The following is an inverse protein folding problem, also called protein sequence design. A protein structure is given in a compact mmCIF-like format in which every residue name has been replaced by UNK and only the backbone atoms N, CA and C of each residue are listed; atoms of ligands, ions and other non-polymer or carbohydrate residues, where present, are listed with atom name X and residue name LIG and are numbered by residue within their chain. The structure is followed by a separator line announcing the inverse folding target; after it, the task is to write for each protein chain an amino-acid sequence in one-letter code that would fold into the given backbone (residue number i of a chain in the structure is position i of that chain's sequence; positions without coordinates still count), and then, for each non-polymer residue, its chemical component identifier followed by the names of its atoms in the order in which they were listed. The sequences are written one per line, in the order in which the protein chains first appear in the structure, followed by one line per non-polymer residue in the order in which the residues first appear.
data_IF_039432215597
#
_entry.id   IF_039432215597
#
_cell.length_a   1.000
_cell.length_b   1.000
_cell.length_c   1.000
_cell.angle_alpha   90.00
_cell.angle_beta   90.00
_cell.angle_gamma   90.00
#
_symmetry.space_group_name_H-M   'P 1'
#
loop_
_entity.id
_entity.type
_entity.pdbx_description
1 polymer ?
#
# COMPACT_ATOMS: atom_id res chain seq x y z
N UNK A 1 -4.34 2.00 9.96
CA UNK A 1 -3.29 2.00 10.61
C UNK A 1 -2.60 1.06 11.13
N UNK A 2 -3.17 -0.27 11.81
CA UNK A 2 -2.52 -1.23 12.77
C UNK A 2 -1.83 -2.06 11.57
N UNK A 3 -1.88 -2.04 10.46
CA UNK A 3 -0.60 -3.50 9.72
C UNK A 3 0.23 -2.20 8.81
N UNK A 4 0.23 -1.44 8.73
CA UNK A 4 1.39 -0.68 8.29
C UNK A 4 2.37 -0.90 9.41
N UNK A 5 2.38 -0.31 10.47
CA UNK A 5 2.75 -0.29 11.95
C UNK A 5 3.36 -1.74 11.81
N UNK A 6 2.50 -2.76 12.21
CA UNK A 6 2.74 -4.16 12.27
C UNK A 6 3.82 -4.32 11.00
N UNK A 7 3.61 -4.16 10.18
CA UNK A 7 4.55 -4.92 8.35
C UNK A 7 6.10 -3.77 9.00
N UNK A 8 5.98 -2.64 9.76
CA UNK A 8 6.88 -1.74 9.38
C UNK A 8 8.27 -1.83 10.91
N UNK A 9 7.21 -3.15 12.03
CA UNK A 9 7.87 -3.32 13.23
C UNK A 9 8.56 -4.92 12.95
N UNK A 10 8.04 -5.41 12.18
CA UNK A 10 8.43 -6.63 11.04
C UNK A 10 9.39 -6.32 10.41
N UNK A 11 9.49 -5.18 10.01
CA UNK A 11 10.66 -5.20 8.91
C UNK A 11 11.76 -4.89 9.26
N UNK A 12 12.75 -4.98 8.57
CA UNK A 12 14.09 -4.89 9.05
C UNK A 12 14.58 -3.18 9.01
N UNK A 13 15.50 -2.67 9.90
CA UNK A 13 15.44 -1.47 10.26
C UNK A 13 15.75 -0.51 9.00
N UNK A 14 16.36 -1.20 8.15
CA UNK A 14 16.92 -0.46 6.86
C UNK A 14 15.58 0.00 5.53
N UNK A 15 15.16 -0.97 5.65
CA UNK A 15 13.33 -1.15 5.02
C UNK A 15 12.19 0.21 5.76
N UNK A 16 11.97 0.14 7.50
CA UNK A 16 11.68 0.99 7.88
C UNK A 16 12.15 2.38 7.55
N UNK A 17 13.19 2.69 7.18
CA UNK A 17 13.46 4.00 7.12
C UNK A 17 13.81 4.62 6.12
N UNK A 18 13.64 3.26 4.90
CA UNK A 18 13.62 3.68 3.56
C UNK A 18 11.90 3.90 3.33
N UNK A 19 11.16 3.06 3.85
CA UNK A 19 9.62 3.50 3.95
C UNK A 19 9.29 4.95 4.02
N UNK A 20 9.65 5.04 5.57
CA UNK A 20 9.28 6.24 6.05
C UNK A 20 9.99 7.62 5.12
N UNK A 21 11.35 7.59 4.58
CA UNK A 21 11.85 8.35 3.70
C UNK A 21 11.04 8.96 2.63
N UNK A 22 10.57 7.25 1.87
CA UNK A 22 9.48 7.94 0.64
C UNK A 22 8.66 8.44 0.87
N UNK A 23 7.92 8.46 2.09
CA UNK A 23 6.70 9.20 2.83
C UNK A 23 7.19 10.29 2.85
N UNK A 24 8.39 10.75 3.19
CA UNK A 24 8.23 12.25 3.63
C UNK A 24 8.52 12.58 2.67
N UNK A 25 9.48 12.13 1.53
CA UNK A 25 9.39 12.74 -0.30
C UNK A 25 8.07 13.03 -1.05
N UNK A 26 7.42 11.99 -0.69
CA UNK A 26 6.12 12.28 -1.34
C UNK A 26 5.39 13.49 -0.82
N UNK A 27 5.18 13.68 0.39
CA UNK A 27 4.43 14.21 1.46
C UNK A 27 5.00 16.14 0.60
N UNK A 28 6.51 16.32 1.08
CA UNK A 28 7.03 17.55 0.79
C UNK A 28 7.46 17.50 -0.62
N UNK A 29 7.69 16.61 -1.54
CA UNK A 29 7.86 17.03 -3.08
C UNK A 29 6.95 17.54 -4.13
N UNK A 30 5.86 17.68 -3.97
CA UNK A 30 5.11 19.10 -4.20
C UNK A 30 5.70 20.51 -4.24
N UNK A 31 5.98 20.49 -2.59
CA UNK A 31 6.13 22.01 -2.07
C UNK A 31 7.94 22.34 -2.72
N UNK A 32 8.53 21.16 -2.81
CA UNK A 32 10.25 21.44 -3.12
C UNK A 32 9.84 21.70 -4.76
N UNK A 33 9.12 21.21 -5.20
CA UNK A 33 9.21 21.66 -6.94
C UNK A 33 7.71 22.76 -6.99
N UNK A 34 7.86 23.55 -6.39
CA UNK A 34 6.94 25.20 -6.18
C UNK A 34 5.84 25.29 -6.49
N UNK A 35 5.31 24.00 -5.88
CA UNK A 35 3.58 24.09 -5.48
C UNK A 35 3.13 24.69 -4.46
N UNK A 36 4.46 24.88 -3.22
CA UNK A 36 3.51 25.70 -2.33
C UNK A 36 3.24 25.24 -1.31
N UNK A 37 2.42 23.79 -1.72
CA UNK A 37 1.89 23.18 -0.63
C UNK A 37 1.93 21.99 -0.14
N UNK A 38 1.72 21.04 0.35
CA UNK A 38 2.60 19.27 0.93
C UNK A 38 1.70 18.83 0.41
N UNK A 39 1.75 17.18 -0.41
CA UNK A 39 0.89 16.18 -0.91
C UNK A 39 -0.86 16.08 -0.37
N UNK A 40 -0.63 16.08 0.71
CA UNK A 40 -2.05 16.03 1.64
C UNK A 40 -2.76 17.18 1.32
N UNK A 41 -2.64 18.22 0.86
CA UNK A 41 -3.05 19.54 0.29
C UNK A 41 -3.29 20.13 -0.86
N UNK A 42 -2.67 19.24 -1.76
CA UNK A 42 -3.36 19.02 -3.22
C UNK A 42 -4.95 18.73 -3.29
N UNK A 43 -5.39 19.15 -4.40
CA UNK A 43 -7.01 19.00 -4.90
C UNK A 43 -6.64 17.53 -5.16
N UNK A 44 -7.84 16.85 -5.57
CA UNK A 44 -7.77 15.49 -6.23
C UNK A 44 -6.71 15.38 -7.68
N UNK A 45 -7.28 16.19 -8.44
CA UNK A 45 -6.96 15.98 -9.21
C UNK A 45 -5.28 16.44 -9.71
N UNK A 46 -4.53 17.43 -8.69
CA UNK A 46 -3.62 18.16 -8.93
C UNK A 46 -2.40 16.93 -8.22
N UNK A 47 -3.56 15.64 -6.83
CA UNK A 47 -2.40 14.70 -6.53
C UNK A 47 -2.38 13.91 -7.74
N UNK A 48 -3.24 13.34 -8.83
CA UNK A 48 -2.92 12.18 -9.71
C UNK A 48 -2.52 12.56 -10.17
N UNK A 49 -2.19 13.69 -11.06
CA UNK A 49 -1.18 14.20 -12.21
C UNK A 49 0.10 14.46 -11.31
N UNK A 50 0.31 14.47 -10.24
CA UNK A 50 1.74 14.79 -9.34
C UNK A 50 2.05 12.96 -9.37
N UNK A 51 1.01 11.94 -9.15
CA UNK A 51 1.71 10.50 -8.68
C UNK A 51 1.98 9.92 -9.98
N UNK A 52 1.29 10.28 -11.33
CA UNK A 52 1.59 10.03 -12.70
C UNK A 52 2.61 10.13 -12.77
N UNK A 53 3.36 11.67 -13.07
CA UNK A 53 4.45 12.30 -13.73
C UNK A 53 5.69 11.18 -12.10
N UNK A 54 5.48 10.72 -11.08
CA UNK A 54 6.15 10.46 -10.46
C UNK A 54 6.76 8.90 -10.63
N UNK A 55 5.57 8.26 -10.77
CA UNK A 55 5.80 6.84 -11.99
C UNK A 55 6.35 6.87 -13.26
N UNK A 56 6.09 7.81 -14.19
CA UNK A 56 6.93 7.98 -15.26
C UNK A 56 8.31 8.82 -14.68
N UNK A 57 8.62 8.96 -14.10
CA UNK A 57 9.89 9.59 -13.53
C UNK A 57 10.77 8.38 -13.13
N UNK A 58 12.42 8.96 -12.79
CA UNK A 58 13.25 7.88 -12.40
C UNK A 58 13.42 7.60 -11.26
N UNK A 59 12.38 7.95 -10.13
CA UNK A 59 11.70 7.43 -8.75
C UNK A 59 10.65 6.69 -8.77
N UNK A 60 10.02 6.62 -9.89
CA UNK A 60 9.08 5.40 -10.28
C UNK A 60 8.83 4.47 -9.55
N UNK A 61 10.09 3.42 -9.88
CA UNK A 61 10.40 2.01 -9.09
C UNK A 61 10.23 2.22 -7.49
N UNK A 62 10.83 3.12 -7.50
CA UNK A 62 11.02 3.19 -5.40
C UNK A 62 9.21 3.79 -4.88
N UNK A 63 8.37 4.70 -5.73
CA UNK A 63 7.12 4.59 -5.40
C UNK A 63 6.32 3.37 -5.87
N UNK A 64 6.80 2.47 -6.61
CA UNK A 64 5.70 1.14 -7.09
C UNK A 64 5.98 0.35 -5.91
N UNK A 65 7.27 0.03 -5.36
CA UNK A 65 7.09 -0.29 -4.41
C UNK A 65 6.32 0.11 -2.71
N UNK A 66 6.30 0.91 -2.33
CA UNK A 66 5.40 2.18 -1.61
C UNK A 66 4.30 1.52 -2.01
N UNK A 67 3.74 2.08 -3.20
CA UNK A 67 2.41 1.73 -3.47
C UNK A 67 2.51 -0.39 -3.50
N UNK A 68 2.89 -0.93 -3.51
CA UNK A 68 2.81 -2.14 -3.28
C UNK A 68 2.33 -2.41 -1.77
N UNK A 69 3.25 -1.55 -1.41
CA UNK A 69 2.94 -1.99 0.41
C UNK A 69 1.66 -0.76 0.51
N UNK A 70 0.93 0.22 0.16
CA UNK A 70 0.30 0.33 0.75
C UNK A 70 -0.97 -0.50 0.09
N UNK A 71 -0.84 -0.99 -1.12
CA UNK A 71 -2.50 -1.86 -1.58
C UNK A 71 -2.10 -3.54 -0.30
N UNK A 72 -0.97 -3.62 -0.27
CA UNK A 72 -1.13 -4.82 0.68
C UNK A 72 -1.72 -4.44 2.28
N UNK A 73 -1.17 -3.00 2.61
CA UNK A 73 -2.55 -2.62 4.06
C UNK A 73 -3.44 -2.64 3.42
N UNK A 74 -3.97 -1.56 2.06
CA UNK A 74 -5.37 -1.95 2.00
C UNK A 74 -5.90 -3.04 1.88
N UNK A 75 -5.63 -4.13 0.82
CA UNK A 75 -6.09 -5.46 0.89
C UNK A 75 -6.22 -6.60 1.77
N UNK A 76 -4.93 -6.72 2.67
CA UNK A 76 -4.73 -6.87 4.20
C UNK A 76 -5.79 -6.49 5.37
N UNK A 77 -6.19 -6.05 4.94
CA UNK A 77 -7.30 -5.14 6.17
C UNK A 77 -8.75 -6.28 5.73
N UNK A 78 -8.93 -7.05 6.85
CA UNK A 78 -10.26 -7.47 6.83
C UNK A 78 -11.58 -7.22 7.05
N UNK A 79 -11.49 -5.67 7.53
CA UNK A 79 -12.66 -4.63 7.23
C UNK A 79 -12.79 -4.15 6.00
N UNK A 80 -11.87 -3.55 5.92
CA UNK A 80 -11.80 -3.52 4.19
C UNK A 80 -12.37 -4.34 2.97
N UNK A 81 -11.72 -5.60 3.34
CA UNK A 81 -11.81 -6.65 2.41
C UNK A 81 -13.34 -7.16 2.74
N UNK A 82 -13.78 -7.01 3.80
CA UNK A 82 -15.31 -7.59 3.89
C UNK A 82 -16.31 -6.54 3.30
N UNK A 83 -15.99 -5.69 3.52
CA UNK A 83 -16.82 -4.09 3.21
C UNK A 83 -17.19 -4.04 1.40
N UNK A 84 -15.82 -5.02 0.95
CA UNK A 84 -15.83 -5.06 -0.73
C UNK A 84 -16.38 -6.40 -0.87
N UNK A 85 -17.27 -7.18 0.01
CA UNK A 85 -18.20 -8.23 -0.16
C UNK A 85 -16.99 -9.46 -0.46
N UNK A 86 -15.82 -9.21 0.33
CA UNK A 86 -14.86 -11.03 0.34
C UNK A 86 -15.09 -11.24 1.76
N UNK A 87 -15.51 -12.87 1.94
CA UNK A 87 -15.29 -13.50 2.81
C UNK A 87 -14.07 -14.55 2.69
N UNK A 88 -13.50 -14.35 4.08
CA UNK A 88 -12.31 -15.17 4.10
C UNK A 88 -12.36 -16.60 4.70
N UNK A 89 -13.46 -16.68 5.66
CA UNK A 89 -13.89 -17.84 6.08
C UNK A 89 -14.58 -18.73 5.01
N UNK A 90 -15.46 -18.26 4.17
CA UNK A 90 -16.02 -18.71 3.25
C UNK A 90 -14.70 -19.42 2.41
N UNK A 91 -13.77 -18.46 2.08
CA UNK A 91 -12.92 -19.19 1.43
C UNK A 91 -11.95 -20.12 2.10
N UNK A 92 -11.93 -20.18 3.09
CA UNK A 92 -11.02 -21.13 3.57
C UNK A 92 -11.64 -22.64 3.69
N UNK A 93 -12.98 -22.30 4.08
CA UNK A 93 -13.61 -23.64 4.21
C UNK A 93 -14.10 -24.48 2.99
N UNK A 94 -14.30 -23.19 1.70
CA UNK A 94 -14.30 -24.23 0.59
C UNK A 94 -12.95 -24.70 0.20
N UNK A 95 -11.68 -24.03 0.85
CA UNK A 95 -10.27 -24.73 0.29
C UNK A 95 -9.83 -25.83 1.31
N UNK A 96 -10.59 -26.26 2.28
CA UNK A 96 -10.52 -27.27 3.27
C UNK A 96 -11.25 -28.38 2.29
N UNK A 97 -12.71 -28.26 2.03
CA UNK A 97 -13.56 -28.99 1.48
C UNK A 97 -12.52 -29.68 0.12
N UNK A 98 -12.07 -28.97 -0.29
CA UNK A 98 -11.30 -30.01 -1.69
C UNK A 98 -10.54 -30.19 -1.50
N UNK A 99 -9.51 -30.39 -0.30
CA UNK A 99 -8.65 -30.78 0.10
C UNK A 99 -8.90 -32.27 0.42
N UNK A 100 -9.86 -32.44 0.93
CA UNK A 100 -10.46 -33.73 1.55
C UNK A 100 -10.50 -34.30 0.48
N UNK A 101 -11.60 -33.54 -0.85
CA UNK A 101 -11.64 -34.48 -2.00
C UNK A 101 -10.46 -34.90 -2.75
N UNK A 102 -9.79 -34.45 -2.97
CA UNK A 102 -8.27 -34.85 -3.27
C UNK A 102 -7.50 -35.28 -2.63
N UNK A 103 -8.01 -35.61 -1.11
CA UNK A 103 -6.84 -37.01 -0.42
C UNK A 103 -5.81 -36.01 -0.10
N UNK A 104 -5.52 -34.95 0.11
CA UNK A 104 -4.67 -33.67 0.44
C UNK A 104 -4.73 -33.43 1.79
N UNK A 105 -4.06 -33.72 2.80
CA UNK A 105 -4.47 -33.27 4.15
C UNK A 105 -2.91 -32.37 4.46
#
# INVERSE_FOLDING_TARGET
MRFLDRYLAASPPLNRAGLRALLHALEAGPRARGRGRRFRQLDPAARAAYLERLERGRAGRAFAALEAVAKLAYYGDDGVMRALGYDADAVVARGRDLRLLEGRW
#
